data_IF_119009991568
#
_entry.id   IF_119009991568
#
_cell.length_a   1.000
_cell.length_b   1.000
_cell.length_c   1.000
_cell.angle_alpha   90.00
_cell.angle_beta   90.00
_cell.angle_gamma   90.00
#
_symmetry.space_group_name_H-M   'P 1'
#
loop_
_entity.id
_entity.type
_entity.pdbx_description
1 polymer ?
#
# COMPACT_ATOMS: atom_id res chain seq x y z
N UNK A 1 -0.17 -6.12 30.69
CA UNK A 1 -0.36 -6.70 29.85
C UNK A 1 0.54 -6.03 28.46
N UNK A 2 1.93 -6.46 28.63
CA UNK A 2 2.45 -5.69 27.74
C UNK A 2 4.31 -6.17 27.44
N UNK A 3 4.25 -7.57 27.46
CA UNK A 3 5.89 -7.74 27.50
C UNK A 3 5.11 -8.95 26.77
N UNK A 4 5.15 -8.38 25.06
CA UNK A 4 4.87 -9.42 24.19
C UNK A 4 5.69 -8.98 22.78
N UNK A 5 6.30 -8.05 23.42
CA UNK A 5 7.16 -7.06 22.14
C UNK A 5 8.78 -7.48 21.58
N UNK A 6 9.00 -8.47 22.11
CA UNK A 6 10.38 -9.24 21.44
C UNK A 6 10.20 -10.26 21.51
N UNK A 7 10.72 -11.17 19.51
CA UNK A 7 11.40 -12.06 19.46
C UNK A 7 10.77 -13.44 18.97
N UNK A 8 9.52 -13.57 20.03
CA UNK A 8 9.79 -15.54 19.87
C UNK A 8 8.04 -15.68 19.12
N UNK A 9 7.44 -14.90 18.65
CA UNK A 9 5.92 -15.21 18.57
C UNK A 9 5.59 -14.81 17.01
N UNK A 10 6.40 -14.55 16.47
CA UNK A 10 5.88 -14.26 14.89
C UNK A 10 5.42 -15.81 14.15
N UNK A 11 5.29 -17.03 14.65
CA UNK A 11 4.90 -17.99 14.19
C UNK A 11 3.27 -18.11 14.89
N UNK A 12 3.16 -17.29 16.44
CA UNK A 12 1.64 -17.29 16.86
C UNK A 12 1.02 -16.67 15.97
N UNK A 13 1.78 -14.85 15.52
CA UNK A 13 0.76 -13.69 15.55
C UNK A 13 0.46 -14.04 13.77
N UNK A 14 0.94 -14.44 12.81
CA UNK A 14 0.48 -15.55 11.82
C UNK A 14 -0.43 -16.15 11.75
N UNK A 15 -0.12 -16.46 12.58
CA UNK A 15 -1.28 -17.77 12.90
C UNK A 15 -2.83 -17.36 13.46
N UNK A 16 -2.85 -16.63 14.31
CA UNK A 16 -3.81 -16.28 14.69
C UNK A 16 -4.61 -15.14 13.90
N UNK A 17 -3.36 -14.28 12.76
CA UNK A 17 -3.93 -13.87 12.12
C UNK A 17 -4.96 -14.32 10.73
N UNK A 18 -3.89 -15.37 10.55
CA UNK A 18 -4.43 -16.30 9.85
C UNK A 18 -6.08 -17.00 9.93
N UNK A 19 -5.78 -17.20 11.34
CA UNK A 19 -7.41 -17.55 11.67
C UNK A 19 -8.25 -16.39 11.51
N UNK A 20 -8.38 -15.00 11.97
CA UNK A 20 -9.00 -14.26 11.92
C UNK A 20 -9.63 -14.06 10.83
N UNK A 21 -8.74 -13.85 9.68
CA UNK A 21 -8.82 -13.75 8.40
C UNK A 21 -9.90 -14.42 7.50
N UNK A 22 -9.67 -15.88 7.94
CA UNK A 22 -10.30 -17.05 7.46
C UNK A 22 -11.66 -17.02 8.46
N UNK A 23 -12.23 -16.75 9.65
CA UNK A 23 -13.12 -16.45 10.19
C UNK A 23 -14.36 -14.93 9.79
N UNK A 24 -13.67 -14.30 9.00
CA UNK A 24 -13.74 -13.01 8.43
C UNK A 24 -14.51 -13.29 7.12
N UNK A 25 -13.44 -14.15 6.32
CA UNK A 25 -13.61 -14.28 5.25
C UNK A 25 -15.25 -15.34 5.04
N UNK A 26 -15.42 -16.48 5.80
CA UNK A 26 -16.60 -16.99 5.76
C UNK A 26 -17.71 -16.64 6.66
N UNK A 27 -17.56 -15.76 7.23
CA UNK A 27 -18.52 -14.96 7.77
C UNK A 27 -19.68 -14.42 6.27
N UNK A 28 -20.59 -14.07 7.02
CA UNK A 28 -21.83 -13.76 5.98
C UNK A 28 -21.53 -11.69 6.08
N UNK A 29 -21.39 -11.37 5.04
CA UNK A 29 -21.31 -10.24 5.34
C UNK A 29 -22.02 -8.87 5.72
N UNK A 30 -23.12 -9.80 6.25
CA UNK A 30 -24.29 -8.66 6.50
C UNK A 30 -23.79 -8.98 8.51
N UNK A 31 -23.03 -9.14 8.62
CA UNK A 31 -22.93 -9.02 10.06
C UNK A 31 -21.99 -8.14 10.61
N UNK A 32 -21.29 -7.51 9.16
CA UNK A 32 -20.56 -6.39 9.53
C UNK A 32 -21.49 -4.89 9.27
N UNK A 33 -22.89 -4.97 9.29
CA UNK A 33 -23.17 -4.19 9.19
C UNK A 33 -23.35 -3.04 10.77
N UNK A 34 -22.92 -3.95 12.24
CA UNK A 34 -22.83 -3.29 12.75
C UNK A 34 -21.75 -2.75 12.91
N UNK A 35 -22.14 -1.49 14.10
CA UNK A 35 -20.65 -0.57 14.09
C UNK A 35 -19.42 -1.07 15.09
N UNK A 36 -19.51 -2.03 15.80
CA UNK A 36 -18.45 -2.82 16.51
C UNK A 36 -18.18 -3.65 15.33
N UNK A 37 -18.54 -4.79 14.79
CA UNK A 37 -17.66 -5.93 13.75
C UNK A 37 -17.41 -5.17 12.79
N UNK A 38 -17.69 -4.11 12.28
CA UNK A 38 -17.23 -2.58 10.82
C UNK A 38 -16.37 -2.30 11.82
N UNK A 39 -16.00 -2.11 12.53
CA UNK A 39 -15.25 -1.06 13.34
C UNK A 39 -13.69 -2.15 13.16
N UNK A 40 -14.19 -3.49 13.71
CA UNK A 40 -13.51 -4.35 13.96
C UNK A 40 -12.50 -4.76 12.44
N UNK A 41 -13.54 -4.98 11.33
CA UNK A 41 -12.88 -5.45 10.30
C UNK A 41 -12.47 -4.16 9.51
N UNK A 42 -12.73 -2.98 9.23
CA UNK A 42 -12.01 -1.38 9.13
C UNK A 42 -10.63 -1.53 9.90
N UNK A 43 -9.95 -1.72 11.02
CA UNK A 43 -8.82 -2.44 11.83
C UNK A 43 -8.13 -3.12 11.03
N UNK A 44 -8.60 -4.64 10.54
CA UNK A 44 -7.80 -5.05 9.97
C UNK A 44 -7.69 -5.22 8.79
N UNK A 45 -8.22 -4.19 7.99
CA UNK A 45 -8.16 -4.36 6.83
C UNK A 45 -6.62 -4.42 5.83
N UNK A 46 -5.68 -3.43 6.25
CA UNK A 46 -4.56 -3.27 5.43
C UNK A 46 -3.95 -4.58 6.05
N UNK A 47 -4.21 -5.48 7.15
CA UNK A 47 -3.44 -6.07 7.64
C UNK A 47 -3.36 -7.68 6.64
N UNK A 48 -4.93 -7.54 6.31
CA UNK A 48 -5.41 -8.82 5.42
C UNK A 48 -4.43 -8.73 3.95
N UNK A 49 -4.64 -7.47 3.75
CA UNK A 49 -4.06 -6.88 2.27
C UNK A 49 -2.61 -7.43 1.96
N UNK A 50 -1.90 -6.91 3.28
CA UNK A 50 -0.12 -6.99 2.92
C UNK A 50 -0.33 -8.59 3.44
N UNK A 51 -0.89 -9.61 4.25
CA UNK A 51 -0.78 -10.61 4.63
C UNK A 51 -1.18 -12.05 3.16
N UNK A 52 -2.33 -11.24 2.36
CA UNK A 52 -2.39 -12.00 0.48
C UNK A 52 -1.26 -11.12 0.13
N UNK A 53 -1.18 -9.64 0.04
CA UNK A 53 0.57 -9.74 -0.73
C UNK A 53 1.70 -10.23 -0.92
N UNK A 54 2.02 -10.69 0.48
CA UNK A 54 3.38 -11.55 1.07
C UNK A 54 3.46 -13.40 0.58
N UNK A 55 1.66 -13.07 0.33
CA UNK A 55 1.61 -15.00 0.22
C UNK A 55 1.35 -14.93 -1.28
N UNK A 56 1.29 -13.72 -2.09
CA UNK A 56 1.00 -13.63 -3.65
C UNK A 56 -0.59 -14.37 -3.78
N UNK A 57 -1.25 -13.94 -2.96
CA UNK A 57 -2.79 -14.52 -3.31
C UNK A 57 -3.92 -13.15 -3.53
N UNK A 58 -4.88 -13.47 -4.10
CA UNK A 58 -5.73 -12.70 -3.87
C UNK A 58 -6.26 -12.52 -3.10
N UNK A 59 -6.31 -11.20 -2.22
CA UNK A 59 -6.82 -10.55 -1.02
C UNK A 59 -8.63 -10.91 -1.62
N UNK A 60 -9.50 -11.04 -0.24
CA UNK A 60 -11.16 -11.69 -0.23
C UNK A 60 -11.53 -10.52 -0.27
N UNK A 61 -10.83 -9.25 -0.06
CA UNK A 61 -11.90 -7.92 0.41
C UNK A 61 -11.46 -7.62 -1.26
N UNK A 62 -11.24 -7.89 -2.35
CA UNK A 62 -11.30 -7.55 -3.56
C UNK A 62 -12.30 -8.07 -4.38
N UNK A 63 -13.23 -8.83 -4.11
CA UNK A 63 -14.51 -9.74 -4.78
C UNK A 63 -15.46 -8.46 -3.95
N UNK A 64 -16.23 -8.88 -5.54
CA UNK A 64 -17.48 -7.87 -5.58
C UNK A 64 -18.37 -7.52 -4.35
N UNK A 65 -18.61 -8.94 -3.46
CA UNK A 65 -19.29 -8.38 -2.40
C UNK A 65 -18.68 -7.91 -1.65
N UNK A 66 -17.73 -7.87 -1.11
CA UNK A 66 -16.65 -7.09 -0.01
C UNK A 66 -16.66 -5.44 -0.27
N UNK A 67 -16.14 -5.49 -1.68
CA UNK A 67 -16.25 -4.16 -2.77
C UNK A 67 -17.37 -3.37 -2.15
N UNK A 68 -18.30 -3.99 -2.84
CA UNK A 68 -19.43 -3.11 -2.50
C UNK A 68 -20.00 -2.47 -1.24
N UNK A 69 -19.96 -3.52 -0.27
CA UNK A 69 -19.94 -3.71 1.35
C UNK A 69 -19.04 -2.48 1.84
N UNK A 70 -17.95 -2.50 1.89
CA UNK A 70 -16.85 -1.13 1.73
C UNK A 70 -17.41 -0.25 1.23
N UNK A 71 -17.48 0.25 -0.16
CA UNK A 71 -18.06 1.27 -0.71
C UNK A 71 -19.05 1.99 -0.10
N UNK A 72 -20.52 1.34 -0.09
CA UNK A 72 -21.67 1.67 0.09
C UNK A 72 -21.98 2.86 1.44
N UNK A 73 -21.01 2.36 2.64
CA UNK A 73 -20.54 3.26 3.62
C UNK A 73 -20.32 4.51 4.48
N UNK A 74 -18.83 4.51 3.08
CA UNK A 74 -18.24 5.50 3.22
C UNK A 74 -19.37 7.28 3.17
N UNK A 75 -20.42 6.65 2.42
CA UNK A 75 -21.49 7.11 1.87
C UNK A 75 -22.87 7.80 3.14
N UNK A 76 -22.30 6.79 3.92
CA UNK A 76 -23.47 6.77 5.89
C UNK A 76 -22.63 7.28 6.23
N UNK A 77 -21.69 6.80 6.78
CA UNK A 77 -20.92 7.16 8.11
C UNK A 77 -20.73 8.65 8.79
N UNK A 78 -21.96 8.35 10.25
CA UNK A 78 -22.58 9.80 10.60
C UNK A 78 -21.49 9.83 11.97
N UNK A 79 -20.66 9.32 11.96
CA UNK A 79 -19.58 9.27 12.73
C UNK A 79 -18.55 10.35 12.44
N UNK A 80 -17.87 11.67 12.98
CA UNK A 80 -16.82 12.11 13.14
C UNK A 80 -15.19 10.88 12.88
N UNK A 81 -14.85 10.95 11.61
CA UNK A 81 -13.48 10.15 11.43
C UNK A 81 -12.38 10.62 11.50
N UNK A 82 -11.38 10.57 11.81
CA UNK A 82 -10.59 11.41 11.56
C UNK A 82 -10.16 11.57 10.11
N UNK A 83 -9.34 12.11 9.36
CA UNK A 83 -8.99 12.93 8.08
C UNK A 83 -8.20 11.55 7.94
N UNK A 84 -6.99 11.19 8.69
CA UNK A 84 -6.34 10.23 8.69
C UNK A 84 -6.92 9.01 8.33
N UNK A 85 -7.75 8.69 8.66
CA UNK A 85 -8.69 7.30 9.06
C UNK A 85 -9.38 7.01 7.96
N UNK A 86 -10.26 8.36 7.37
CA UNK A 86 -10.17 8.20 5.98
C UNK A 86 -10.37 8.27 4.36
N UNK A 87 -8.44 8.85 5.22
CA UNK A 87 -7.65 8.47 3.86
C UNK A 87 -7.25 7.27 3.82
N UNK A 88 -6.60 7.15 5.04
CA UNK A 88 -5.97 5.17 5.37
C UNK A 88 -7.49 4.33 4.63
N UNK A 89 -8.68 4.70 4.97
CA UNK A 89 -10.00 3.75 4.16
C UNK A 89 -9.98 3.42 2.79
N UNK A 90 -9.84 4.92 1.42
CA UNK A 90 -9.26 5.06 0.77
C UNK A 90 -8.28 4.58 -0.15
N UNK A 91 -6.91 4.59 1.02
CA UNK A 91 -5.81 3.36 0.04
C UNK A 91 -6.16 2.36 0.29
N UNK A 92 -6.95 1.59 1.87
CA UNK A 92 -6.59 0.29 1.58
C UNK A 92 -7.93 -0.10 0.14
N UNK A 93 -8.49 0.51 -0.04
CA UNK A 93 -9.91 0.62 -1.41
C UNK A 93 -8.41 -0.53 -2.82
N UNK A 94 -7.41 0.98 -2.91
CA UNK A 94 -6.33 0.95 -3.74
C UNK A 94 -6.18 -0.50 -3.90
N UNK A 95 -5.33 -0.74 -2.81
CA UNK A 95 -4.29 -1.84 -2.53
C UNK A 95 -4.77 -3.20 -2.62
N UNK A 96 -5.94 -3.60 -2.28
CA UNK A 96 -6.29 -4.69 -2.54
C UNK A 96 -6.30 -5.01 -3.84
N UNK A 97 -6.14 -4.78 -4.77
CA UNK A 97 -6.09 -5.08 -6.44
C UNK A 97 -4.23 -5.43 -6.48
N UNK A 98 -3.48 -4.82 -6.16
CA UNK A 98 -2.35 -4.56 -6.14
C UNK A 98 -1.39 -6.24 -5.80
N UNK A 99 -2.01 -6.89 -4.62
CA UNK A 99 -1.29 -8.26 -4.97
C UNK A 99 -1.54 -9.31 -5.97
N UNK A 100 -2.99 -9.44 -6.41
CA UNK A 100 -3.10 -10.10 -7.79
C UNK A 100 -2.31 -9.19 -9.17
N UNK A 101 -2.09 -8.73 -8.94
CA UNK A 101 -1.72 -7.21 -10.48
C UNK A 101 -0.38 -7.94 -10.90
N UNK A 102 0.50 -8.04 -9.56
CA UNK A 102 2.09 -7.87 -9.01
C UNK A 102 2.41 -9.95 -9.30
N UNK A 103 1.27 -10.68 -9.00
CA UNK A 103 1.33 -11.71 -8.89
C UNK A 103 1.16 -12.54 -10.34
N UNK A 104 0.14 -11.54 -11.30
CA UNK A 104 0.20 -11.83 -12.39
C UNK A 104 1.25 -11.60 -13.25
N UNK A 105 1.44 -10.62 -13.02
CA UNK A 105 3.16 -9.95 -13.89
C UNK A 105 4.16 -10.64 -13.49
N UNK A 106 4.79 -10.80 -12.30
CA UNK A 106 5.86 -12.11 -11.85
C UNK A 106 5.55 -13.47 -12.71
N UNK A 107 4.03 -13.68 -12.65
CA UNK A 107 3.84 -15.37 -13.15
C UNK A 107 4.12 -15.14 -14.46
N UNK A 108 3.23 -14.43 -15.11
CA UNK A 108 4.01 -14.19 -16.81
C UNK A 108 5.50 -14.13 -17.56
N UNK A 109 6.44 -13.12 -16.31
CA UNK A 109 7.25 -12.87 -16.58
C UNK A 109 8.35 -14.25 -16.46
N UNK A 110 7.92 -15.02 -15.26
CA UNK A 110 8.52 -16.72 -15.25
C UNK A 110 8.54 -17.08 -16.58
N UNK A 111 7.16 -17.40 -16.79
CA UNK A 111 6.82 -18.14 -18.02
C UNK A 111 7.39 -18.09 -19.40
N UNK A 112 8.07 -16.65 -19.28
CA UNK A 112 8.58 -16.50 -20.62
C UNK A 112 7.24 -16.38 -22.10
N UNK A 113 6.19 -16.35 -22.04
CA UNK A 113 5.48 -15.92 -22.53
C UNK A 113 4.78 -14.49 -22.77
N UNK A 114 5.66 -13.77 -23.39
CA UNK A 114 6.06 -12.01 -23.57
C UNK A 114 4.61 -11.65 -24.83
N UNK A 115 3.66 -11.08 -24.51
CA UNK A 115 2.79 -10.56 -25.74
C UNK A 115 1.70 -9.71 -25.07
N UNK A 116 0.49 -9.73 -26.30
CA UNK A 116 -0.68 -9.63 -25.64
C UNK A 116 -0.91 -9.05 -24.35
N UNK A 117 -0.88 -10.10 -22.94
CA UNK A 117 -1.10 -10.58 -22.09
C UNK A 117 -0.15 -9.46 -20.95
N UNK A 118 0.92 -9.64 -21.04
CA UNK A 118 1.99 -8.45 -20.55
C UNK A 118 1.62 -7.36 -20.39
N UNK A 119 1.51 -6.89 -21.66
CA UNK A 119 0.91 -5.28 -22.26
C UNK A 119 -0.40 -5.07 -21.30
N UNK A 120 -1.97 -6.15 -21.63
CA UNK A 120 -2.93 -5.90 -21.03
C UNK A 120 -2.48 -5.71 -18.94
N UNK A 121 -1.73 -6.43 -18.77
CA UNK A 121 -1.12 -6.19 -17.06
C UNK A 121 -0.20 -4.72 -17.30
N UNK A 122 0.73 -4.20 -17.95
CA UNK A 122 0.94 -3.26 -17.83
C UNK A 122 0.12 -1.99 -18.02
N UNK A 123 -0.54 -2.24 -18.90
CA UNK A 123 -1.95 -1.18 -18.81
C UNK A 123 -2.72 -1.00 -17.40
N UNK A 124 -3.08 -2.19 -16.56
CA UNK A 124 -3.89 -2.28 -15.75
C UNK A 124 -2.88 -1.68 -14.42
N UNK A 125 -1.72 -1.81 -14.90
CA UNK A 125 -0.83 -1.08 -13.72
C UNK A 125 -0.76 0.07 -13.76
N UNK A 126 -0.40 0.80 -15.06
CA UNK A 126 -0.75 2.23 -15.35
C UNK A 126 -1.55 2.67 -14.33
N UNK A 127 -3.44 2.07 -14.76
CA UNK A 127 -4.27 2.73 -14.53
C UNK A 127 -4.52 2.52 -12.58
N UNK A 128 -3.88 1.71 -11.84
CA UNK A 128 -3.73 2.05 -10.51
C UNK A 128 -2.51 2.41 -9.86
N UNK A 129 -1.26 2.59 -10.87
CA UNK A 129 -0.73 3.59 -10.38
C UNK A 129 -1.15 4.97 -10.44
N UNK A 130 -1.51 5.44 -11.91
CA UNK A 130 -2.66 6.78 -11.42
C UNK A 130 -3.50 7.20 -10.91
N UNK A 131 -4.27 6.32 -10.61
CA UNK A 131 -5.53 6.28 -9.45
C UNK A 131 -4.75 6.79 -8.46
N UNK A 132 -3.86 5.80 -7.94
CA UNK A 132 -3.25 6.05 -6.28
C UNK A 132 -2.70 7.39 -6.46
N UNK A 133 -1.58 7.69 -7.25
CA UNK A 133 -1.07 8.74 -7.58
C UNK A 133 -1.63 9.95 -7.72
N UNK A 134 -2.79 10.34 -8.35
CA UNK A 134 -3.84 11.13 -8.25
C UNK A 134 -4.69 11.70 -7.09
N UNK A 135 -4.84 10.48 -6.65
CA UNK A 135 -5.16 10.12 -5.28
C UNK A 135 -4.20 11.60 -3.77
N UNK A 136 -3.30 10.51 -4.05
CA UNK A 136 -1.99 11.11 -2.97
C UNK A 136 -2.05 12.37 -3.31
N UNK A 137 -2.12 13.00 -4.39
CA UNK A 137 -1.62 14.52 -5.17
C UNK A 137 -2.87 15.31 -4.67
N UNK A 138 -3.71 14.60 -4.38
CA UNK A 138 -5.16 15.42 -4.78
C UNK A 138 -5.37 15.50 -2.96
N UNK A 139 -5.44 14.54 -2.29
CA UNK A 139 -6.34 14.65 -0.69
C UNK A 139 -4.79 14.19 -0.08
N UNK A 140 -3.82 13.46 -0.02
CA UNK A 140 -3.01 13.20 0.88
C UNK A 140 -1.78 14.58 1.36
N UNK A 141 -1.25 14.79 -0.07
CA UNK A 141 0.17 15.64 -0.34
C UNK A 141 -0.66 17.00 0.56
N UNK A 142 -1.92 17.53 0.29
CA UNK A 142 -2.75 19.32 0.99
C UNK A 142 -3.18 18.79 2.70
N UNK A 143 -3.30 17.69 2.76
CA UNK A 143 -3.66 17.17 4.18
C UNK A 143 -2.08 17.02 5.00
N UNK A 144 -0.80 17.25 4.67
CA UNK A 144 0.24 16.99 5.10
C UNK A 144 0.99 18.37 4.64
N UNK A 145 1.31 19.46 5.97
CA UNK A 145 1.66 20.68 5.90
C UNK A 145 3.59 20.28 5.03
N UNK A 146 3.42 20.11 3.86
CA UNK A 146 5.34 19.94 3.55
C UNK A 146 5.86 21.67 3.95
N UNK A 147 7.03 22.21 4.68
CA UNK A 147 7.14 22.93 4.87
C UNK A 147 8.64 23.32 4.06
N UNK A 148 8.14 23.87 2.23
CA UNK A 148 9.04 24.56 2.00
C UNK A 148 10.07 25.52 2.28
N UNK A 149 11.53 24.98 2.53
CA UNK A 149 12.57 25.54 2.85
C UNK A 149 13.03 26.60 1.97
N UNK A 150 12.51 28.00 2.16
CA UNK A 150 12.85 28.74 1.03
C UNK A 150 14.63 29.38 1.33
N UNK A 151 15.37 28.98 0.06
CA UNK A 151 16.90 29.36 -0.04
C UNK A 151 17.65 28.49 0.65
N UNK A 152 18.69 27.58 0.40
CA UNK A 152 20.00 28.18 0.28
C UNK A 152 20.56 26.52 -0.67
N UNK A 153 21.35 26.74 -1.33
CA UNK A 153 22.07 26.00 -2.14
C UNK A 153 23.09 25.19 -2.03
N UNK A 154 22.89 24.66 -0.71
CA UNK A 154 23.84 23.73 0.58
C UNK A 154 23.36 23.11 1.40
N UNK A 155 23.35 21.92 1.25
CA UNK A 155 22.33 21.34 2.16
C UNK A 155 22.45 21.44 3.85
N UNK A 156 21.34 21.18 4.79
CA UNK A 156 21.15 20.47 5.27
C UNK A 156 19.95 19.41 5.67
N UNK A 157 19.55 18.40 5.27
CA UNK A 157 18.36 17.73 5.48
C UNK A 157 17.09 18.40 5.81
N UNK A 158 16.74 17.37 4.15
CA UNK A 158 15.31 18.26 4.17
C UNK A 158 14.09 18.18 5.01
N UNK A 159 12.74 19.16 4.88
CA UNK A 159 12.35 19.55 5.90
C UNK A 159 11.35 18.50 6.26
N UNK A 160 11.40 17.98 7.69
CA UNK A 160 10.56 17.50 8.62
C UNK A 160 8.82 17.63 8.03
N UNK A 161 8.67 16.63 7.36
CA UNK A 161 7.25 16.89 7.25
C UNK A 161 6.27 17.00 8.32
N UNK A 162 5.98 18.10 8.52
CA UNK A 162 4.91 17.79 9.98
C UNK A 162 3.67 17.53 9.78
N UNK A 163 3.81 15.59 10.16
CA UNK A 163 2.70 15.14 10.25
C UNK A 163 1.87 15.51 11.35
N UNK A 164 0.57 15.63 11.18
CA UNK A 164 -0.63 16.17 12.34
C UNK A 164 -0.98 15.02 13.01
N UNK A 165 -0.33 13.64 12.86
CA UNK A 165 -0.95 12.24 13.47
C UNK A 165 0.45 10.98 12.88
N UNK A 166 0.78 10.42 13.74
CA UNK A 166 1.41 8.86 13.34
C UNK A 166 0.78 8.34 11.76
N UNK A 167 -0.95 8.25 12.00
CA UNK A 167 -1.33 7.83 10.91
C UNK A 167 -0.88 8.45 9.39
N UNK A 168 -0.47 9.64 9.30
CA UNK A 168 -0.79 10.30 8.00
C UNK A 168 0.88 9.68 7.63
N UNK A 169 2.50 9.89 8.46
CA UNK A 169 3.19 9.41 8.20
C UNK A 169 3.32 7.97 8.09
N UNK A 170 2.47 6.71 8.61
CA UNK A 170 2.32 5.74 7.87
C UNK A 170 1.59 5.79 6.34
N UNK A 171 0.78 6.72 5.85
CA UNK A 171 0.35 6.61 4.99
C UNK A 171 0.85 7.18 3.84
N UNK A 172 2.11 8.02 3.84
CA UNK A 172 2.82 8.62 3.17
C UNK A 172 4.03 7.37 3.10
N UNK A 173 4.39 6.61 3.88
CA UNK A 173 5.09 5.26 3.50
C UNK A 173 4.49 3.93 2.75
N UNK A 174 3.43 3.99 3.19
CA UNK A 174 2.53 2.75 2.33
C UNK A 174 1.99 3.10 0.89
N UNK A 175 1.37 4.04 0.82
CA UNK A 175 1.73 4.72 -0.59
C UNK A 175 2.62 4.85 -1.51
N UNK A 176 3.80 5.87 -1.06
CA UNK A 176 5.03 5.57 -1.99
C UNK A 176 6.05 4.38 -1.90
N UNK A 177 5.44 3.60 -1.63
CA UNK A 177 5.96 2.29 -0.75
C UNK A 177 5.46 1.43 -2.30
N UNK A 178 4.31 1.50 -2.15
CA UNK A 178 3.68 0.85 -3.40
C UNK A 178 3.53 1.16 -4.68
N UNK A 179 3.74 2.78 -4.66
CA UNK A 179 3.84 3.36 -6.23
C UNK A 179 5.39 3.01 -6.30
N UNK A 180 6.24 2.73 -5.73
CA UNK A 180 7.79 2.05 -6.54
C UNK A 180 7.57 1.30 -7.21
N UNK A 181 6.86 0.00 -5.87
CA UNK A 181 6.68 -1.18 -6.60
C UNK A 181 5.84 -1.48 -7.71
N UNK A 182 5.08 -0.66 -7.98
CA UNK A 182 4.49 -1.08 -8.72
C UNK A 182 5.26 -0.02 -10.43
N UNK A 183 5.83 1.09 -10.17
CA UNK A 183 6.71 1.54 -10.87
C UNK A 183 7.98 0.83 -11.65
N UNK A 184 8.30 -0.17 -10.70
CA UNK A 184 9.41 -1.09 -11.52
C UNK A 184 8.82 -2.22 -11.53
N UNK A 185 7.59 -2.88 -11.33
CA UNK A 185 6.66 -3.59 -12.00
C UNK A 185 6.71 -2.97 -13.68
N UNK A 186 5.90 -1.82 -13.65
CA UNK A 186 6.09 -1.40 -15.03
C UNK A 186 7.34 -1.02 -15.81
N UNK A 187 7.90 -0.52 -15.15
CA UNK A 187 9.68 -0.74 -16.19
C UNK A 187 10.28 -1.88 -16.57
N UNK A 188 10.24 -2.87 -15.75
CA UNK A 188 10.73 -4.21 -16.03
C UNK A 188 9.70 -4.60 -17.31
N UNK A 189 8.22 -4.43 -17.02
CA UNK A 189 7.40 -4.96 -18.28
C UNK A 189 7.65 -4.75 -19.60
N UNK A 190 7.99 -3.26 -19.39
CA UNK A 190 8.16 -2.28 -20.39
C UNK A 190 9.02 -3.06 -21.02
N UNK A 191 10.39 -2.51 -20.29
CA UNK A 191 11.68 -3.05 -20.84
C UNK A 191 11.57 -4.66 -21.93
N UNK A 192 11.08 -5.48 -21.36
CA UNK A 192 11.23 -6.91 -21.78
C UNK A 192 10.16 -6.37 -23.00
N UNK A 193 8.87 -6.00 -23.38
CA UNK A 193 7.92 -5.59 -24.46
C UNK A 193 8.67 -4.98 -25.29
N UNK A 194 9.70 -3.97 -24.73
CA UNK A 194 10.25 -3.24 -25.88
C UNK A 194 11.47 -3.88 -26.81
N UNK A 195 12.28 -4.93 -26.16
CA UNK A 195 12.99 -5.90 -26.58
C UNK A 195 12.15 -6.99 -27.65
N UNK A 196 10.74 -7.65 -26.68
CA UNK A 196 10.36 -8.44 -27.74
C UNK A 196 9.66 -7.76 -29.01
N UNK A 197 9.25 -6.53 -29.07
CA UNK A 197 8.78 -6.17 -30.34
C UNK A 197 9.15 -4.74 -30.99
N UNK A 198 10.27 -4.07 -30.30
CA UNK A 198 10.78 -2.89 -30.82
C UNK A 198 10.05 -1.67 -30.61
N UNK A 199 8.95 -1.33 -30.33
CA UNK A 199 8.08 -0.29 -30.51
C UNK A 199 7.62 -0.12 -29.23
N UNK A 200 7.99 -0.19 -28.18
CA UNK A 200 7.35 0.63 -26.62
C UNK A 200 8.31 1.25 -25.79
N UNK A 201 8.43 2.46 -26.04
CA UNK A 201 9.88 3.29 -25.57
C UNK A 201 9.48 3.41 -24.31
N UNK A 202 10.44 2.81 -23.60
CA UNK A 202 10.36 2.87 -21.78
C UNK A 202 10.40 4.04 -21.31
N UNK A 203 9.34 3.83 -20.07
CA UNK A 203 8.98 4.27 -19.17
C UNK A 203 10.12 4.62 -17.79
N UNK A 204 10.32 5.79 -18.24
CA UNK A 204 11.57 6.36 -17.06
C UNK A 204 11.14 6.89 -15.78
N UNK A 205 11.16 6.11 -14.63
CA UNK A 205 11.06 6.54 -12.81
C UNK A 205 12.30 7.02 -12.55
N UNK A 206 13.31 7.07 -12.70
CA UNK A 206 14.53 7.14 -12.79
C UNK A 206 14.75 8.18 -11.62
N UNK A 207 13.60 9.58 -11.68
CA UNK A 207 13.70 10.62 -11.32
C UNK A 207 12.91 10.62 -10.03
N UNK A 208 11.89 9.73 -9.90
CA UNK A 208 10.41 9.87 -9.07
C UNK A 208 10.66 9.02 -7.62
N UNK A 209 11.42 7.58 -8.28
CA UNK A 209 11.76 6.67 -7.26
C UNK A 209 12.55 7.47 -6.54
N UNK A 210 13.65 8.03 -6.27
CA UNK A 210 14.53 8.79 -5.17
C UNK A 210 13.61 9.69 -4.50
N UNK A 211 12.91 10.26 -5.09
CA UNK A 211 12.12 11.27 -4.43
C UNK A 211 11.19 10.69 -3.77
N UNK A 212 10.67 9.75 -4.02
CA UNK A 212 9.89 8.85 -2.75
C UNK A 212 10.27 8.04 -2.08
N UNK A 213 11.54 7.45 -1.98
CA UNK A 213 12.53 7.03 -1.34
C UNK A 213 12.78 7.60 -0.01
N UNK A 214 13.00 9.77 -0.56
CA UNK A 214 13.08 10.29 0.70
C UNK A 214 12.13 10.57 1.42
N UNK A 215 10.70 10.75 0.95
CA UNK A 215 9.95 11.15 1.21
C UNK A 215 9.43 9.53 2.11
N UNK A 216 9.16 8.45 2.27
CA UNK A 216 9.36 7.36 3.13
C UNK A 216 10.31 7.42 3.99
N UNK A 217 11.52 7.52 3.74
CA UNK A 217 12.56 7.85 4.92
C UNK A 217 11.97 8.67 6.01
N UNK A 218 11.61 10.25 5.57
CA UNK A 218 11.38 10.78 6.60
C UNK A 218 9.92 10.87 6.84
N UNK A 219 9.27 9.87 6.56
CA UNK A 219 8.13 9.85 7.21
C UNK A 219 8.25 8.75 8.30
N UNK A 220 9.07 7.53 8.06
CA UNK A 220 9.74 6.87 9.14
C UNK A 220 10.11 7.29 9.88
N UNK A 221 11.19 7.53 9.77
CA UNK A 221 11.57 8.84 10.70
C UNK A 221 10.98 9.71 11.71
N UNK A 222 9.68 10.06 11.11
CA UNK A 222 8.35 10.81 11.79
C UNK A 222 7.98 10.07 12.69
N UNK A 223 7.33 8.72 12.15
CA UNK A 223 6.61 7.37 12.92
C UNK A 223 7.59 6.79 13.89
N UNK A 224 8.87 6.98 13.76
CA UNK A 224 9.54 6.47 14.86
C UNK A 224 9.64 7.23 16.30
N UNK A 225 9.68 8.19 15.73
CA UNK A 225 10.07 9.82 16.80
C UNK A 225 9.04 9.70 17.63
N UNK A 226 7.54 9.31 17.10
CA UNK A 226 6.47 9.33 17.67
C UNK A 226 6.35 8.35 18.45
N UNK A 227 5.81 6.71 17.58
CA UNK A 227 5.84 5.64 18.72
C UNK A 227 6.75 4.62 18.21
N UNK A 228 7.39 3.92 18.74
CA UNK A 228 8.38 2.82 18.38
C UNK A 228 7.95 1.33 18.20
N UNK A 229 6.35 1.91 19.01
CA UNK A 229 5.45 0.41 18.58
C UNK A 229 4.82 0.71 17.24
N UNK A 230 4.35 1.83 16.62
CA UNK A 230 3.95 2.02 15.39
C UNK A 230 4.77 1.64 14.56
N UNK A 231 6.21 2.19 14.87
CA UNK A 231 6.91 2.04 13.60
C UNK A 231 7.45 0.89 13.39
N UNK A 232 7.56 -0.36 14.25
CA UNK A 232 7.86 -1.83 14.13
C UNK A 232 7.36 -2.39 12.78
N UNK A 233 5.92 -2.71 12.85
CA UNK A 233 5.52 -3.19 12.10
C UNK A 233 5.09 -2.40 10.52
N UNK A 234 5.57 -1.22 10.60
CA UNK A 234 5.32 -0.10 9.40
C UNK A 234 7.24 -0.37 8.41
N UNK A 235 8.13 -0.89 9.76
CA UNK A 235 9.49 -1.49 9.17
C UNK A 235 9.56 -2.81 8.56
N UNK A 236 8.97 -3.34 9.33
CA UNK A 236 8.26 -5.20 8.73
C UNK A 236 7.67 -4.75 7.42
N UNK A 237 6.68 -4.09 7.38
CA UNK A 237 5.57 -3.81 6.10
C UNK A 237 6.71 -3.53 4.84
N UNK A 238 7.51 -2.51 4.93
CA UNK A 238 8.10 -1.56 4.68
C UNK A 238 9.56 -2.71 3.48
N UNK A 239 10.15 -3.84 4.37
CA UNK A 239 11.06 -4.59 4.11
C UNK A 239 10.29 -5.90 3.47
N UNK A 240 9.20 -6.10 3.81
CA UNK A 240 8.38 -6.84 2.83
C UNK A 240 7.88 -6.31 1.43
N UNK A 241 7.40 -5.28 1.56
CA UNK A 241 7.48 -4.49 -0.31
C UNK A 241 8.60 -4.47 -1.23
N UNK A 242 9.85 -4.51 -0.43
CA UNK A 242 10.90 -4.53 -0.81
C UNK A 242 11.51 -6.15 -1.52
N UNK A 243 11.50 -6.62 -0.55
CA UNK A 243 11.69 -7.94 -1.05
C UNK A 243 10.95 -8.51 -2.31
N UNK A 244 9.65 -8.26 -2.30
CA UNK A 244 9.20 -8.57 -3.36
C UNK A 244 9.36 -8.13 -4.83
N UNK A 245 10.52 -6.74 -5.12
CA UNK A 245 11.18 -5.98 -6.07
C UNK A 245 12.27 -6.95 -6.04
N UNK A 246 12.28 -8.44 -5.18
CA UNK A 246 14.09 -8.48 -5.31
C UNK A 246 13.77 -10.16 -6.55
N UNK A 247 12.63 -10.83 -6.19
CA UNK A 247 12.51 -12.25 -6.34
C UNK A 247 11.31 -12.16 -7.61
#
# INVERSE_FOLDING_TARGET
MWQLLTNADNGRWNQLSHGTKALIQNCDIGRFRQPFERAMLESQRAFFIVQDMNLRQPCFLAQSPWREFLRETEETALTPTSRACVLRSKLCDWLVDVPVLLEEVSGTLHSGHYGMKLERLVKRAMVIHDQIEGWYLAEVVPAVPYIQQHGDNSAPLGPSAEYSQPLMGVLDCVTNSTLITLEDAISTSVSLLSESDGFHKPIDFSITIPKRQQTINNALEYVRGYSLVAAKPLEFGLHQLRSLREG
#
